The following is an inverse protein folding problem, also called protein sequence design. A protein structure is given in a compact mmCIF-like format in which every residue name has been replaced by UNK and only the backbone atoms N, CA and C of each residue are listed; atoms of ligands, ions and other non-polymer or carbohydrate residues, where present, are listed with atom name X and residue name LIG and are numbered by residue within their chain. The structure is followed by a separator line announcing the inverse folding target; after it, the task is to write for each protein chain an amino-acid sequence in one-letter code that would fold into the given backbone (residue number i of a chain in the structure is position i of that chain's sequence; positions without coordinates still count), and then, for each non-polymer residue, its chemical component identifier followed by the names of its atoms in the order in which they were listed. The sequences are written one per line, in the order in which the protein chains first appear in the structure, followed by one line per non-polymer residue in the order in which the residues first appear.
data_IF_864697975711
#
_entry.id   IF_864697975711
#
_cell.length_a   1.000
_cell.length_b   1.000
_cell.length_c   1.000
_cell.angle_alpha   90.00
_cell.angle_beta   90.00
_cell.angle_gamma   90.00
#
_symmetry.space_group_name_H-M   'P 1'
#
loop_
_entity.id
_entity.type
_entity.pdbx_description
1 polymer ?
#
# COMPACT_ATOMS: atom_id res chain seq x y z
N UNK A 1 13.06 -7.94 -20.39
CA UNK A 1 13.08 -7.78 -21.57
C UNK A 1 12.06 -9.03 -21.95
N UNK A 2 11.29 -9.06 -22.65
CA UNK A 2 10.44 -10.15 -23.29
C UNK A 2 10.92 -11.61 -23.16
N UNK A 3 12.42 -11.44 -24.06
CA UNK A 3 12.38 -12.73 -25.02
C UNK A 3 13.41 -13.46 -23.34
N UNK A 4 13.76 -12.88 -22.10
CA UNK A 4 14.07 -13.24 -20.90
C UNK A 4 12.92 -14.17 -20.73
N UNK A 5 11.81 -14.11 -20.32
CA UNK A 5 10.53 -14.79 -20.44
C UNK A 5 10.54 -15.70 -21.23
N UNK A 6 11.20 -15.80 -21.96
CA UNK A 6 11.04 -17.32 -22.91
C UNK A 6 12.27 -18.28 -22.36
N UNK A 7 13.07 -18.27 -21.65
CA UNK A 7 14.05 -19.05 -21.14
C UNK A 7 13.28 -20.28 -20.12
N UNK A 8 12.07 -19.16 -19.00
CA UNK A 8 11.09 -19.83 -18.07
C UNK A 8 10.40 -20.58 -18.78
N UNK A 9 9.98 -20.55 -20.01
CA UNK A 9 8.73 -21.28 -20.48
C UNK A 9 9.31 -22.92 -19.74
N UNK A 10 10.62 -23.28 -20.27
CA UNK A 10 10.54 -24.70 -20.12
C UNK A 10 11.08 -25.41 -18.63
N UNK A 11 11.28 -23.87 -17.98
CA UNK A 11 11.66 -24.13 -16.72
C UNK A 11 10.35 -24.68 -15.86
N UNK A 12 9.44 -23.87 -16.16
CA UNK A 12 8.00 -23.54 -15.52
C UNK A 12 6.77 -24.10 -15.93
N UNK A 13 7.15 -25.26 -17.21
CA UNK A 13 6.33 -26.22 -17.84
C UNK A 13 6.78 -27.77 -17.07
N UNK A 14 5.04 -27.87 -16.74
CA UNK A 14 5.31 -29.15 -15.66
C UNK A 14 5.82 -30.61 -16.14
N UNK A 15 5.69 -30.49 -17.71
CA UNK A 15 6.36 -31.81 -18.56
C UNK A 15 8.11 -31.49 -18.65
N UNK A 16 8.38 -30.18 -18.74
CA UNK A 16 9.86 -30.39 -19.00
C UNK A 16 10.94 -30.15 -17.93
N UNK A 17 10.58 -28.79 -17.42
CA UNK A 17 11.60 -28.89 -15.70
C UNK A 17 12.58 -28.50 -16.54
N UNK A 18 13.36 -28.29 -17.37
CA UNK A 18 14.90 -27.19 -17.59
C UNK A 18 14.83 -26.18 -18.23
N UNK A 19 16.26 -25.86 -17.78
CA UNK A 19 16.78 -24.59 -18.16
C UNK A 19 18.12 -24.70 -19.61
N UNK A 20 17.93 -24.49 -20.50
CA UNK A 20 18.98 -24.78 -21.47
C UNK A 20 20.05 -23.80 -21.81
N UNK A 21 21.36 -23.83 -21.95
CA UNK A 21 22.10 -22.58 -21.84
C UNK A 21 22.85 -22.46 -22.85
N UNK A 22 21.78 -21.97 -24.40
CA UNK A 22 22.50 -22.11 -25.34
C UNK A 22 23.47 -21.64 -26.06
N UNK A 23 23.56 -20.54 -25.24
CA UNK A 23 24.99 -19.04 -25.82
C UNK A 23 26.08 -20.20 -24.25
N UNK A 24 25.89 -21.05 -23.67
CA UNK A 24 27.43 -21.87 -22.78
C UNK A 24 27.74 -22.68 -23.90
N UNK A 25 29.22 -23.28 -23.94
CA UNK A 25 29.95 -24.01 -24.44
C UNK A 25 29.28 -25.37 -24.19
N UNK A 26 28.97 -25.89 -25.72
CA UNK A 26 27.65 -27.44 -25.32
C UNK A 26 26.42 -27.42 -25.08
N UNK A 27 26.03 -26.37 -24.86
CA UNK A 27 24.54 -25.95 -24.50
C UNK A 27 23.86 -26.83 -23.40
N UNK A 28 24.46 -26.84 -22.48
CA UNK A 28 24.55 -27.70 -21.40
C UNK A 28 22.49 -27.31 -20.61
N UNK A 29 22.51 -28.76 -20.45
CA UNK A 29 21.17 -28.48 -20.04
C UNK A 29 20.93 -28.84 -18.18
N UNK A 30 20.14 -27.81 -17.37
CA UNK A 30 19.89 -27.72 -16.19
C UNK A 30 18.45 -28.07 -15.54
N UNK A 31 18.44 -29.61 -15.19
CA UNK A 31 16.85 -29.67 -14.82
C UNK A 31 16.64 -29.34 -13.74
N UNK A 32 15.45 -29.24 -13.51
CA UNK A 32 15.31 -28.47 -11.78
C UNK A 32 15.03 -29.56 -11.36
N UNK A 33 15.78 -29.66 -9.95
CA UNK A 33 15.27 -30.67 -9.14
C UNK A 33 13.91 -31.02 -8.62
N UNK A 34 13.68 -32.06 -7.75
CA UNK A 34 12.50 -32.78 -7.70
C UNK A 34 12.10 -32.31 -6.56
N UNK A 35 10.52 -31.67 -6.20
CA UNK A 35 10.42 -30.62 -4.55
C UNK A 35 10.58 -29.37 -5.51
N UNK A 36 11.68 -28.51 -6.00
CA UNK A 36 11.29 -26.80 -6.18
C UNK A 36 10.07 -26.71 -7.02
N UNK A 37 9.71 -25.52 -6.23
CA UNK A 37 8.43 -24.81 -6.38
C UNK A 37 9.00 -23.50 -6.98
N UNK A 38 8.82 -22.64 -7.93
CA UNK A 38 8.72 -21.44 -8.22
C UNK A 38 7.40 -20.44 -7.55
N UNK A 39 7.54 -19.16 -6.71
CA UNK A 39 7.08 -18.40 -6.56
C UNK A 39 7.50 -16.81 -7.23
N UNK A 40 6.46 -15.98 -7.60
CA UNK A 40 6.92 -14.98 -8.39
C UNK A 40 5.80 -14.01 -7.73
N UNK A 41 5.68 -12.92 -8.00
CA UNK A 41 5.71 -11.64 -7.53
C UNK A 41 5.40 -10.81 -8.49
N UNK A 42 4.35 -9.92 -9.34
CA UNK A 42 4.25 -9.35 -10.15
C UNK A 42 2.89 -8.21 -9.71
N UNK A 43 3.72 -7.29 -10.47
CA UNK A 43 2.06 -5.91 -10.35
C UNK A 43 1.31 -6.20 -11.96
N UNK A 44 0.30 -6.50 -11.89
CA UNK A 44 -0.28 -7.13 -13.38
C UNK A 44 -1.79 -5.73 -13.27
N UNK A 45 -1.97 -4.87 -14.00
CA UNK A 45 -3.03 -4.21 -13.98
C UNK A 45 -3.07 -3.12 -15.26
N UNK A 46 -3.88 -2.38 -15.74
CA UNK A 46 -3.92 -1.67 -16.52
C UNK A 46 -3.29 0.16 -15.78
N UNK A 47 -3.15 -0.10 -14.60
CA UNK A 47 -2.67 1.28 -13.61
C UNK A 47 -1.26 0.89 -13.79
N UNK A 48 -0.63 -0.42 -13.84
CA UNK A 48 0.82 0.06 -13.81
C UNK A 48 1.32 0.37 -14.84
N UNK A 49 1.76 1.72 -15.62
CA UNK A 49 1.62 2.35 -16.71
C UNK A 49 3.29 1.56 -17.22
N UNK A 50 4.37 1.15 -16.09
CA UNK A 50 5.74 1.09 -16.38
C UNK A 50 5.67 -0.72 -16.40
N UNK A 51 4.62 -1.26 -16.10
CA UNK A 51 4.80 -3.05 -16.76
C UNK A 51 4.76 -2.94 -17.88
N UNK A 52 5.44 -3.78 -18.55
CA UNK A 52 4.54 -4.50 -19.50
C UNK A 52 3.82 -5.85 -19.01
N UNK A 53 2.78 -5.75 -20.32
CA UNK A 53 1.87 -6.89 -20.46
C UNK A 53 2.89 -8.34 -20.19
N UNK A 54 2.63 -9.07 -19.52
CA UNK A 54 3.30 -10.18 -18.97
C UNK A 54 2.34 -11.24 -20.06
N UNK A 55 2.98 -12.01 -20.89
CA UNK A 55 2.56 -12.86 -21.91
C UNK A 55 1.87 -13.99 -20.75
N UNK A 56 0.44 -13.73 -21.78
CA UNK A 56 -0.62 -15.37 -21.29
C UNK A 56 -0.35 -16.68 -21.29
N UNK A 57 0.65 -16.89 -21.95
CA UNK A 57 1.95 -18.18 -21.72
C UNK A 57 2.39 -18.56 -20.57
N UNK A 58 2.62 -17.17 -20.32
CA UNK A 58 3.57 -17.70 -18.51
C UNK A 58 2.68 -17.83 -17.50
N UNK A 59 1.83 -16.71 -17.85
CA UNK A 59 0.48 -16.79 -16.80
C UNK A 59 -0.34 -18.03 -16.42
N UNK A 60 -0.39 -18.69 -17.35
CA UNK A 60 -1.13 -19.89 -17.54
C UNK A 60 0.03 -21.10 -16.89
N UNK A 61 1.27 -20.80 -16.46
CA UNK A 61 2.05 -21.90 -15.56
C UNK A 61 2.10 -21.98 -14.27
N UNK A 62 1.60 -20.50 -14.02
CA UNK A 62 1.06 -20.26 -12.61
C UNK A 62 -0.45 -20.56 -11.61
N UNK A 63 -0.46 -20.62 -10.11
CA UNK A 63 -1.92 -20.75 -10.02
C UNK A 63 -1.43 -18.87 -9.69
N UNK A 64 -2.10 -17.82 -10.33
CA UNK A 64 -2.51 -17.01 -9.79
C UNK A 64 -3.10 -16.80 -8.56
N UNK A 65 -2.40 -15.48 -7.17
CA UNK A 65 -3.96 -15.38 -6.13
C UNK A 65 -3.41 -14.17 -6.19
N UNK A 66 -4.84 -13.06 -6.41
CA UNK A 66 -5.02 -11.83 -6.13
C UNK A 66 -4.47 -11.71 -4.87
N UNK A 67 -3.90 -10.36 -4.78
CA UNK A 67 -3.25 -9.81 -3.20
C UNK A 67 -4.02 -8.25 -3.46
N UNK A 68 -4.98 -7.71 -2.35
CA UNK A 68 -5.74 -6.96 -2.17
C UNK A 68 -4.86 -6.11 -1.13
N UNK A 69 -4.93 -4.78 -1.23
CA UNK A 69 -4.25 -3.36 -0.07
C UNK A 69 -5.00 -4.31 1.34
N UNK A 70 -4.29 -4.06 2.55
CA UNK A 70 -4.55 -4.46 3.69
C UNK A 70 -5.72 -3.52 4.19
N UNK A 71 -6.62 -4.02 4.93
CA UNK A 71 -7.62 -3.17 5.69
C UNK A 71 -7.21 -2.73 7.28
N UNK A 72 -7.73 -1.33 7.95
CA UNK A 72 -7.11 -0.82 8.51
C UNK A 72 -6.64 -2.01 10.39
N UNK A 73 -7.88 -2.96 10.07
CA UNK A 73 -7.39 -3.99 11.48
C UNK A 73 -5.86 -4.75 11.15
N UNK A 74 -5.58 -5.35 9.61
CA UNK A 74 -4.43 -5.74 9.21
C UNK A 74 -3.42 -4.75 9.17
N UNK A 75 -3.48 -3.69 8.67
CA UNK A 75 -2.26 -2.69 8.89
C UNK A 75 -1.73 -2.64 10.40
N UNK A 76 -3.21 -2.04 10.95
CA UNK A 76 -2.91 -2.37 12.76
C UNK A 76 -1.74 -3.37 13.33
N UNK A 77 -2.74 -4.74 12.32
CA UNK A 77 -1.82 -5.84 13.33
C UNK A 77 -0.27 -6.04 12.82
N UNK A 78 0.05 -5.95 11.67
CA UNK A 78 1.16 -5.83 11.16
C UNK A 78 2.28 -4.84 11.59
N UNK A 79 1.57 -3.68 11.67
CA UNK A 79 2.29 -2.73 12.72
C UNK A 79 2.54 -2.98 13.99
N UNK A 80 1.95 -3.67 14.72
CA UNK A 80 1.79 -3.98 16.26
C UNK A 80 2.87 -4.64 16.46
N UNK A 81 3.21 -5.81 15.38
CA UNK A 81 4.02 -6.73 15.46
C UNK A 81 5.57 -6.67 15.11
N UNK A 82 5.55 -5.40 14.15
CA UNK A 82 7.31 -4.90 13.92
C UNK A 82 7.35 -4.10 14.71
N UNK A 83 6.24 -3.18 15.63
CA UNK A 83 6.84 -1.89 16.45
C UNK A 83 5.94 -2.37 17.56
N UNK A 84 6.51 -3.48 18.74
CA UNK A 84 5.49 -3.45 19.63
C UNK A 84 5.66 -2.59 21.06
N UNK A 85 6.79 -1.60 21.02
CA UNK A 85 7.20 -0.90 21.84
C UNK A 85 6.80 0.71 21.52
N UNK A 86 5.46 0.75 20.66
CA UNK A 86 5.03 2.12 19.66
C UNK A 86 3.95 1.87 20.52
N UNK A 87 3.32 3.07 20.68
CA UNK A 87 1.78 3.47 21.26
C UNK A 87 0.65 2.90 20.50
N UNK A 88 0.19 2.00 21.09
CA UNK A 88 -0.54 1.39 19.94
C UNK A 88 -1.82 2.42 19.65
N UNK A 89 -2.13 3.43 19.79
CA UNK A 89 -3.06 4.52 19.29
C UNK A 89 -2.25 5.49 18.10
N UNK A 90 -0.88 5.75 18.10
CA UNK A 90 -0.33 5.98 17.18
C UNK A 90 -0.40 5.35 15.85
N UNK A 91 0.53 3.79 16.23
CA UNK A 91 -0.02 3.02 15.27
C UNK A 91 -1.63 2.45 14.20
N UNK A 92 -2.36 2.64 15.89
CA UNK A 92 -3.68 2.90 15.07
C UNK A 92 -3.77 4.07 14.12
N UNK A 93 -3.40 4.99 14.21
CA UNK A 93 -4.05 6.14 13.81
C UNK A 93 -3.11 6.45 12.40
N UNK A 94 -1.83 5.64 12.72
CA UNK A 94 -1.21 5.25 11.01
C UNK A 94 -1.63 4.64 10.22
N UNK A 95 -2.75 3.37 10.71
CA UNK A 95 -3.72 2.45 9.53
C UNK A 95 -4.68 3.29 9.53
N UNK A 96 -5.26 3.56 10.09
CA UNK A 96 -6.64 4.56 9.59
C UNK A 96 -6.05 5.35 8.72
N UNK A 97 -4.96 6.80 8.83
CA UNK A 97 -4.79 7.22 7.92
C UNK A 97 -4.43 6.52 6.60
N UNK A 98 -3.74 5.22 6.37
CA UNK A 98 -3.56 4.78 5.40
C UNK A 98 -4.99 4.38 4.16
N UNK A 99 -5.63 3.61 5.81
CA UNK A 99 -7.22 2.41 5.11
C UNK A 99 -7.70 3.75 4.47
N UNK A 100 -7.78 5.46 5.29
CA UNK A 100 -8.62 6.43 4.27
C UNK A 100 -8.25 6.73 3.21
N UNK A 101 -6.81 6.95 2.77
CA UNK A 101 -6.46 7.46 1.81
C UNK A 101 -6.61 6.28 0.18
N UNK A 102 -6.67 5.03 0.61
CA UNK A 102 -6.99 3.94 -0.35
C UNK A 102 -8.25 3.89 -0.61
N UNK A 103 -9.14 4.48 0.18
CA UNK A 103 -10.50 3.82 0.10
C UNK A 103 -11.33 5.45 -0.45
N UNK A 104 -10.80 6.74 -0.45
CA UNK A 104 -10.72 7.67 -1.04
C UNK A 104 -9.77 8.08 -2.87
N UNK A 105 -8.62 7.32 -2.62
CA UNK A 105 -8.20 7.01 -4.01
C UNK A 105 -8.97 5.93 -5.12
N UNK A 106 -9.52 4.62 -4.67
CA UNK A 106 -10.41 3.80 -5.06
C UNK A 106 -11.76 4.15 -5.67
N UNK A 107 -12.08 5.06 -4.94
CA UNK A 107 -14.00 6.03 -4.94
C UNK A 107 -13.89 7.08 -6.65
N UNK A 108 -14.66 6.51 -7.35
CA UNK A 108 -14.74 7.12 -8.53
C UNK A 108 -15.26 8.97 -8.14
N UNK A 109 -15.86 8.82 -7.12
CA UNK A 109 -15.54 10.59 -6.16
C UNK A 109 -14.62 11.13 -5.41
N UNK A 110 -13.39 10.24 -5.64
CA UNK A 110 -11.89 10.02 -4.62
C UNK A 110 -11.53 11.73 -4.82
N UNK A 111 -11.12 12.17 -4.15
CA UNK A 111 -9.99 13.43 -3.98
C UNK A 111 -8.80 13.27 -4.65
N UNK A 112 -8.10 11.79 -4.05
CA UNK A 112 -6.66 11.20 -4.49
C UNK A 112 -6.37 10.94 -5.23
N UNK A 113 -5.36 10.84 -5.85
CA UNK A 113 -5.03 9.94 -7.02
C UNK A 113 -4.04 9.11 -6.90
N UNK A 114 -3.26 9.19 -5.42
CA UNK A 114 -2.47 8.48 -4.88
C UNK A 114 -2.86 7.79 -3.76
N UNK A 115 -2.02 7.06 -2.45
CA UNK A 115 -2.60 6.15 -1.53
C UNK A 115 -1.59 6.10 -1.18
N UNK A 116 -1.60 6.10 0.23
CA UNK A 116 -0.49 5.46 1.26
C UNK A 116 -0.66 3.78 1.29
N UNK A 117 0.84 3.70 0.55
CA UNK A 117 1.52 2.06 0.53
C UNK A 117 1.38 1.32 2.35
N UNK A 118 1.39 0.30 2.55
CA UNK A 118 1.73 -0.62 3.53
C UNK A 118 3.32 -0.31 3.63
N UNK A 119 4.00 -0.26 2.70
CA UNK A 119 5.66 0.51 2.87
C UNK A 119 5.40 1.61 3.51
N UNK A 120 4.51 2.98 2.96
CA UNK A 120 4.90 4.03 3.47
C UNK A 120 4.35 4.10 5.24
N UNK A 121 3.46 3.24 5.37
CA UNK A 121 2.72 3.01 6.75
C UNK A 121 3.69 2.29 7.38
N UNK A 122 4.72 1.45 6.95
CA UNK A 122 5.57 0.55 7.98
C UNK A 122 6.86 1.68 8.05
N UNK A 123 7.20 2.77 7.11
CA UNK A 123 8.05 3.71 7.42
C UNK A 123 7.78 4.47 7.89
N UNK A 124 6.83 5.49 8.49
CA UNK A 124 6.28 5.76 9.15
C UNK A 124 6.19 5.67 10.72
N UNK A 125 5.22 4.08 11.01
CA UNK A 125 5.73 3.74 12.33
C UNK A 125 7.23 3.53 12.57
N UNK A 126 8.33 3.26 11.59
CA UNK A 126 9.77 3.21 12.28
C UNK A 126 10.05 4.54 12.26
N UNK A 127 9.39 5.71 11.86
CA UNK A 127 9.95 6.86 12.38
C UNK A 127 9.46 7.46 13.49
N UNK A 128 8.11 6.87 13.94
CA UNK A 128 7.56 6.95 15.50
C UNK A 128 8.66 6.39 16.10
N UNK A 129 9.09 5.11 15.84
CA UNK A 129 9.53 4.06 16.68
C UNK A 129 11.15 4.80 17.40
N UNK A 130 11.52 5.57 15.93
CA UNK A 130 12.92 6.14 16.52
C UNK A 130 12.68 7.63 17.25
N UNK A 131 11.40 8.33 17.80
CA UNK A 131 10.99 9.12 18.80
C UNK A 131 10.67 10.31 17.81
N UNK A 132 10.31 10.30 16.46
CA UNK A 132 9.37 11.40 15.79
C UNK A 132 8.18 11.59 16.66
N UNK A 133 7.62 12.62 16.36
CA UNK A 133 6.11 12.04 16.30
C UNK A 133 5.14 12.16 15.34
N UNK A 134 3.80 11.99 15.48
CA UNK A 134 3.13 11.78 14.25
C UNK A 134 2.71 12.31 12.96
N UNK A 135 2.76 13.42 13.13
CA UNK A 135 3.15 14.90 12.48
C UNK A 135 4.37 14.93 11.25
N UNK A 136 5.56 15.04 12.02
CA UNK A 136 6.34 14.81 11.67
C UNK A 136 6.92 13.68 11.07
N UNK A 137 6.41 12.51 11.19
CA UNK A 137 6.84 10.99 10.47
C UNK A 137 5.86 10.77 8.91
N UNK A 138 4.71 11.85 9.21
CA UNK A 138 3.79 11.85 8.04
C UNK A 138 4.57 12.73 7.11
N UNK A 139 5.22 13.93 7.32
CA UNK A 139 6.11 15.17 6.42
C UNK A 139 6.94 14.11 5.78
N UNK A 140 7.75 12.96 6.59
CA UNK A 140 8.75 12.65 5.73
C UNK A 140 8.39 11.42 4.89
N UNK A 141 7.13 11.02 5.33
CA UNK A 141 7.09 9.37 5.03
C UNK A 141 5.71 9.25 3.81
N UNK A 142 5.00 10.37 3.89
CA UNK A 142 3.46 10.45 3.14
C UNK A 142 3.50 11.69 2.36
N UNK A 143 3.48 12.92 3.19
CA UNK A 143 2.89 13.72 2.19
C UNK A 143 3.80 14.20 0.98
N UNK A 144 5.20 13.82 0.95
CA UNK A 144 5.64 14.27 -0.81
C UNK A 144 5.27 13.34 -1.49
N UNK A 145 4.27 12.05 -1.58
CA UNK A 145 3.47 11.44 -2.46
C UNK A 145 2.25 11.92 -3.14
N UNK A 146 1.99 13.13 -2.17
CA UNK A 146 0.90 13.94 -2.60
C UNK A 146 0.62 15.27 -3.51
N UNK A 147 0.04 15.62 -4.36
CA UNK A 147 0.37 16.28 -5.44
C UNK A 147 0.27 17.98 -4.25
N UNK A 148 0.94 19.16 -4.52
CA UNK A 148 0.72 20.45 -3.95
C UNK A 148 0.04 21.14 -4.87
N UNK A 149 -0.29 21.00 -6.21
CA UNK A 149 -0.61 21.43 -6.83
C UNK A 149 -2.12 21.90 -6.22
N UNK A 150 -2.89 23.12 -6.90
CA UNK A 150 -4.07 23.49 -6.38
C UNK A 150 -3.91 24.32 -5.08
N UNK A 151 -2.81 24.41 -4.59
CA UNK A 151 -2.71 25.49 -3.10
C UNK A 151 -3.50 24.91 -1.93
N UNK A 152 -4.67 25.29 -1.42
CA UNK A 152 -5.23 24.90 -0.12
C UNK A 152 -6.50 23.97 -0.55
N UNK A 153 -6.49 23.59 -1.86
CA UNK A 153 -7.38 22.64 -2.13
C UNK A 153 -6.60 21.28 -2.83
N UNK A 154 -5.03 21.36 -2.72
CA UNK A 154 -4.46 20.48 -2.74
C UNK A 154 -4.42 19.01 -2.54
N UNK A 155 -4.22 17.97 -3.06
CA UNK A 155 -4.01 16.57 -2.73
C UNK A 155 -3.26 16.70 -1.11
N UNK A 156 -2.17 16.72 -1.00
CA UNK A 156 -1.21 17.45 0.07
C UNK A 156 -1.69 18.18 1.25
N UNK A 157 -2.43 19.22 0.89
CA UNK A 157 -3.52 19.90 2.15
C UNK A 157 -4.41 19.07 2.85
N UNK A 158 -5.36 17.87 1.98
CA UNK A 158 -5.75 17.36 2.46
C UNK A 158 -5.82 16.01 3.37
N UNK A 159 -4.28 16.01 3.15
CA UNK A 159 -3.84 14.28 3.75
C UNK A 159 -3.32 15.67 5.12
N UNK A 160 -2.35 16.25 5.47
CA UNK A 160 -2.20 17.15 6.20
C UNK A 160 -3.06 17.69 7.69
N UNK A 161 -4.40 18.15 6.77
CA UNK A 161 -5.61 18.10 7.63
C UNK A 161 -6.26 16.79 8.01
N UNK A 162 -5.95 15.44 7.33
CA UNK A 162 -6.53 14.19 7.87
C UNK A 162 -5.39 13.69 8.84
N UNK A 163 -4.14 14.03 8.99
CA UNK A 163 -3.10 13.58 9.73
C UNK A 163 -3.43 14.63 11.20
N UNK A 164 -3.80 15.82 11.09
CA UNK A 164 -4.13 17.10 12.08
C UNK A 164 -5.29 15.86 13.07
N UNK A 165 -5.79 15.37 12.35
CA UNK A 165 -7.28 14.78 12.96
C UNK A 165 -6.45 13.75 14.28
N UNK A 166 -5.65 13.27 13.87
CA UNK A 166 -4.81 12.47 14.90
C UNK A 166 -3.75 12.83 15.96
N UNK A 167 -3.10 14.14 15.88
CA UNK A 167 -2.14 14.35 16.36
C UNK A 167 -3.52 15.50 17.80
N UNK A 168 -2.25 14.77 18.68
CA UNK A 168 -3.09 15.05 20.31
C UNK A 168 -2.07 16.14 20.85
N UNK A 169 -2.85 16.66 21.91
CA UNK A 169 -2.17 18.17 22.07
C UNK A 169 -1.32 17.27 23.67
N UNK A 170 -0.30 18.01 24.28
CA UNK A 170 0.52 17.90 25.33
C UNK A 170 -0.42 17.05 26.49
N UNK A 171 -2.01 17.50 26.09
CA UNK A 171 -2.62 16.67 27.39
C UNK A 171 -3.32 15.71 26.53
N UNK A 172 -2.79 14.86 25.58
CA UNK A 172 -3.58 13.79 25.24
C UNK A 172 -5.10 13.75 24.27
N UNK A 173 -5.76 15.41 24.67
CA UNK A 173 -6.48 15.05 23.49
C UNK A 173 -6.26 15.38 21.99
N UNK A 174 -7.50 15.02 21.37
CA UNK A 174 -7.06 15.87 19.95
C UNK A 174 -7.49 17.05 19.55
N UNK A 175 -6.31 17.75 19.13
CA UNK A 175 -6.56 18.82 18.67
C UNK A 175 -7.67 19.70 18.08
N UNK A 176 -8.26 18.96 17.03
CA UNK A 176 -9.60 18.43 16.85
C UNK A 176 -10.67 18.06 16.92
N UNK A 177 -11.73 18.34 17.68
CA UNK A 177 -12.79 17.68 17.65
C UNK A 177 -13.81 17.76 17.38
N UNK A 178 -14.55 16.66 15.96
CA UNK A 178 -15.25 16.86 15.39
C UNK A 178 -16.39 17.24 16.30
N UNK A 179 -16.95 18.89 15.83
CA UNK A 179 -18.16 19.37 16.71
C UNK A 179 -19.11 18.13 15.90
N UNK A 180 -19.95 17.50 16.44
CA UNK A 180 -21.45 16.45 16.06
C UNK A 180 -22.09 17.68 16.19
N UNK A 181 -22.68 18.11 14.78
CA UNK A 181 -23.69 18.48 14.51
C UNK A 181 -25.06 17.70 14.72
N UNK A 182 -25.15 18.03 16.02
CA UNK A 182 -26.85 17.73 16.97
C UNK A 182 -27.76 18.31 16.16
N UNK A 183 -28.81 17.08 15.56
CA UNK A 183 -29.59 17.84 14.65
C UNK A 183 -30.75 18.28 15.39
N UNK A 184 -30.25 19.74 15.66
CA UNK A 184 -31.67 20.27 16.28
C UNK A 184 -32.81 20.11 14.86
N UNK A 185 -33.58 18.96 15.10
CA UNK A 185 -34.88 19.25 14.45
C UNK A 185 -35.71 18.91 15.98
N UNK A 186 -36.64 20.51 16.20
CA UNK A 186 -37.51 20.25 16.11
C UNK A 186 -38.06 21.98 16.67
N UNK A 187 -39.23 22.49 16.73
CA UNK A 187 -39.91 23.58 16.72
C UNK A 187 -40.06 24.76 16.42
N UNK A 188 -40.83 24.90 15.36
CA UNK A 188 -40.81 25.79 14.74
C UNK A 188 -42.32 26.21 15.30
N UNK A 189 -43.21 26.56 16.20
CA UNK A 189 -44.52 27.01 16.76
C UNK A 189 -45.55 27.41 15.55
N UNK A 190 -45.80 26.65 14.73
CA UNK A 190 -47.37 27.69 13.87
C UNK A 190 -47.97 28.53 14.40
N UNK A 191 -48.04 29.77 13.93
CA UNK A 191 -49.09 30.86 14.08
C UNK A 191 -49.28 31.65 12.61
#
# INVERSE_FOLDING_TARGET
HPDAWNILMTVLDQGQRYLRLDEAEGSPIVNVAEGVTFIATANIGNEYTSTRVIDRAILDRFVTIEMDVLNDEQELGLLSYMYPEVNQDDLKAVAEIAHHTRTQSMSDAGKLTSMVSTRASVEMAGLIYDGFNLFESAEISIFPFFSSDGGVDSERTYIKQLVQKYVKDESGEPLFQEVDQEKDSDDIPMF
#
